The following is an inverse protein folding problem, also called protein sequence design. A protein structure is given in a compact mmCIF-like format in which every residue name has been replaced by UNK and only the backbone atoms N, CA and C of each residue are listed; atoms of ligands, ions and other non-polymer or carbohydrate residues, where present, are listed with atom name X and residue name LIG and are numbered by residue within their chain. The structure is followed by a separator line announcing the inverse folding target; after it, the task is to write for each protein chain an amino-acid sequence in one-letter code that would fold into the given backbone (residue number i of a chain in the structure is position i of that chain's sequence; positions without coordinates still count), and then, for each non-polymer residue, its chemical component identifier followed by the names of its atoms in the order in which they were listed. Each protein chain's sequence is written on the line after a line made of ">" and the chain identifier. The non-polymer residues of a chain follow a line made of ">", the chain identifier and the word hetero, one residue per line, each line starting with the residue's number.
data_IF_808487706569
#
_entry.id   IF_808487706569
#
_cell.length_a   1.000
_cell.length_b   1.000
_cell.length_c   1.000
_cell.angle_alpha   90.00
_cell.angle_beta   90.00
_cell.angle_gamma   90.00
#
_symmetry.space_group_name_H-M   'P 1'
#
loop_
_entity.id
_entity.type
_entity.pdbx_description
1 polymer ?
#
# COMPACT_ATOMS: atom_id res chain seq x y z
N UNK A 1 -0.71 -4.67 -64.57
CA UNK A 1 -0.65 -3.37 -63.45
C UNK A 1 -0.41 -3.76 -62.42
N UNK A 2 1.32 -4.11 -61.85
CA UNK A 2 1.25 -4.13 -60.77
C UNK A 2 1.80 -2.60 -59.72
N UNK A 3 0.76 -2.69 -59.04
CA UNK A 3 0.44 -1.74 -57.80
C UNK A 3 1.84 -1.49 -56.76
N UNK A 4 2.79 -0.66 -57.19
CA UNK A 4 3.78 -0.49 -56.02
C UNK A 4 3.25 0.03 -54.87
N UNK A 5 3.39 -1.47 -54.12
CA UNK A 5 3.23 -1.19 -52.41
C UNK A 5 3.81 -0.28 -51.73
N UNK A 6 3.21 1.37 -51.38
CA UNK A 6 4.05 2.05 -51.18
C UNK A 6 5.13 1.70 -49.80
N UNK A 7 6.47 1.89 -49.59
CA UNK A 7 7.35 1.35 -48.24
C UNK A 7 6.97 2.12 -46.81
N UNK A 8 6.04 3.23 -47.48
CA UNK A 8 5.65 4.37 -46.43
C UNK A 8 4.68 3.76 -45.57
N UNK A 9 3.28 3.23 -45.88
CA UNK A 9 2.47 2.48 -45.43
C UNK A 9 3.16 1.79 -44.08
N UNK A 10 3.68 0.85 -44.47
CA UNK A 10 4.00 -0.22 -43.56
C UNK A 10 5.45 0.57 -42.49
N UNK A 11 6.08 1.39 -42.72
CA UNK A 11 6.36 2.19 -41.69
C UNK A 11 5.68 2.43 -40.62
N UNK A 12 4.59 3.36 -41.27
CA UNK A 12 3.50 4.21 -40.19
C UNK A 12 2.86 3.02 -39.43
N UNK A 13 2.20 1.67 -40.17
CA UNK A 13 2.18 0.71 -39.35
C UNK A 13 2.37 0.00 -38.28
N UNK A 14 3.96 0.33 -38.31
CA UNK A 14 4.62 -0.50 -37.33
C UNK A 14 5.07 0.52 -36.10
N UNK A 15 5.01 2.04 -36.54
CA UNK A 15 5.37 3.21 -35.68
C UNK A 15 4.31 2.81 -34.68
N UNK A 16 2.79 3.01 -35.27
CA UNK A 16 1.56 2.93 -35.01
C UNK A 16 1.14 1.85 -33.67
N UNK A 17 1.42 0.52 -34.24
CA UNK A 17 1.85 -0.35 -33.24
C UNK A 17 2.58 -0.55 -32.09
N UNK A 18 4.08 -0.20 -32.03
CA UNK A 18 4.78 -0.16 -30.96
C UNK A 18 4.72 1.03 -29.96
N UNK A 19 3.34 2.28 -30.18
CA UNK A 19 3.05 3.00 -29.38
C UNK A 19 1.84 2.50 -28.59
N UNK A 20 0.84 1.62 -29.10
CA UNK A 20 0.09 1.03 -27.89
C UNK A 20 0.34 0.03 -27.63
N UNK A 21 2.05 -0.98 -27.23
CA UNK A 21 2.53 -1.59 -26.58
C UNK A 21 3.17 -0.73 -25.19
N UNK A 22 3.37 0.62 -25.71
CA UNK A 22 4.09 1.00 -23.94
C UNK A 22 3.00 1.39 -23.25
N UNK A 23 1.69 1.56 -22.98
CA UNK A 23 0.84 2.15 -22.37
C UNK A 23 0.24 1.82 -21.93
N UNK A 24 0.84 0.10 -21.42
CA UNK A 24 0.16 -0.60 -20.34
C UNK A 24 1.02 -0.26 -19.02
N UNK A 25 2.25 0.03 -19.30
CA UNK A 25 3.11 -0.27 -18.35
C UNK A 25 2.81 1.31 -17.35
N UNK A 26 2.41 2.60 -18.06
CA UNK A 26 2.50 3.62 -17.50
C UNK A 26 0.79 3.92 -16.84
N UNK A 27 -0.12 3.11 -16.91
CA UNK A 27 -1.47 3.13 -16.37
C UNK A 27 -1.31 1.84 -14.84
N UNK A 28 -0.31 1.11 -15.05
CA UNK A 28 0.08 0.54 -13.56
C UNK A 28 1.25 0.61 -12.79
N UNK A 29 1.95 1.79 -12.76
CA UNK A 29 3.32 1.96 -12.24
C UNK A 29 3.60 1.15 -11.25
N UNK A 30 4.69 0.39 -11.00
CA UNK A 30 4.91 -0.79 -9.92
C UNK A 30 4.58 -0.05 -8.40
N UNK A 31 4.38 -0.46 -7.20
CA UNK A 31 4.62 -0.13 -6.26
C UNK A 31 5.85 0.48 -5.95
N UNK A 32 6.91 0.12 -5.91
CA UNK A 32 8.84 0.29 -5.70
C UNK A 32 9.20 0.05 -6.59
N UNK A 33 10.56 0.85 -7.09
CA UNK A 33 10.98 0.66 -8.14
C UNK A 33 12.19 -0.22 -8.41
N UNK A 34 12.96 -0.95 -9.37
CA UNK A 34 13.73 -2.20 -9.24
C UNK A 34 14.84 -1.85 -8.63
N UNK A 35 15.37 -0.57 -8.10
CA UNK A 35 16.35 -0.12 -7.80
C UNK A 35 15.99 -0.23 -6.04
N UNK A 36 14.94 -0.38 -5.57
CA UNK A 36 14.39 -0.39 -3.90
C UNK A 36 14.50 -1.67 -3.74
N UNK A 37 14.11 -2.49 -4.66
CA UNK A 37 13.47 -3.99 -4.49
C UNK A 37 15.27 -4.87 -4.86
N UNK A 38 16.12 -3.75 -5.19
CA UNK A 38 17.73 -4.74 -5.07
C UNK A 38 18.13 -5.46 -3.62
N UNK A 39 17.91 -6.53 -3.85
CA UNK A 39 18.66 -7.22 -2.13
C UNK A 39 17.63 -7.47 -1.38
N UNK A 40 15.99 -7.21 -1.45
CA UNK A 40 15.05 -7.06 -0.50
C UNK A 40 14.59 -8.36 -1.02
N UNK A 41 14.06 -9.45 0.17
CA UNK A 41 13.73 -10.46 0.01
C UNK A 41 11.83 -10.44 0.31
N UNK A 42 10.90 -10.63 -1.27
CA UNK A 42 10.02 -10.80 -1.68
C UNK A 42 8.44 -11.70 -1.58
N UNK A 43 9.43 -12.64 -1.44
CA UNK A 43 8.59 -14.06 -1.25
C UNK A 43 8.25 -14.69 0.18
N UNK A 44 9.13 -13.81 1.05
CA UNK A 44 8.99 -14.18 2.93
C UNK A 44 7.59 -14.59 3.13
N UNK A 45 7.27 -15.84 3.33
CA UNK A 45 5.89 -16.07 4.49
C UNK A 45 6.29 -14.66 5.46
N UNK A 46 4.74 -14.10 5.89
CA UNK A 46 5.11 -13.04 6.96
C UNK A 46 4.88 -13.91 8.51
N UNK A 47 4.59 -15.27 8.20
CA UNK A 47 4.42 -15.74 9.92
C UNK A 47 6.10 -16.12 10.40
N UNK A 48 6.59 -16.43 9.13
CA UNK A 48 8.58 -16.29 9.79
C UNK A 48 8.56 -15.58 10.16
N UNK A 49 8.71 -13.89 9.80
CA UNK A 49 9.03 -12.99 10.77
C UNK A 49 8.82 -12.96 11.79
N UNK A 50 7.74 -13.10 12.44
CA UNK A 50 7.19 -13.45 13.61
C UNK A 50 8.32 -14.31 14.49
N UNK A 51 8.23 -15.77 14.09
CA UNK A 51 8.76 -16.77 14.45
C UNK A 51 10.42 -17.15 14.30
N UNK A 52 11.12 -16.54 13.27
CA UNK A 52 12.48 -16.59 12.99
C UNK A 52 13.07 -15.22 13.23
N UNK A 53 12.38 -14.33 13.35
CA UNK A 53 12.98 -13.04 13.56
C UNK A 53 14.53 -13.02 13.69
N UNK A 54 14.85 -13.87 14.45
CA UNK A 54 16.59 -13.86 15.23
C UNK A 54 17.55 -14.25 14.21
N UNK A 55 16.78 -15.07 13.01
CA UNK A 55 17.50 -15.96 11.91
C UNK A 55 17.98 -15.36 10.48
N UNK A 56 16.75 -14.56 10.51
CA UNK A 56 16.52 -13.62 9.42
C UNK A 56 16.79 -12.28 9.82
N UNK A 57 17.72 -12.31 10.96
CA UNK A 57 17.89 -10.67 11.93
C UNK A 57 18.71 -10.19 10.53
N UNK A 58 18.92 -8.74 9.61
CA UNK A 58 19.85 -7.91 8.98
C UNK A 58 18.99 -8.26 7.95
N UNK A 59 18.13 -8.78 7.80
CA UNK A 59 18.09 -9.09 5.96
C UNK A 59 16.62 -7.89 5.66
N UNK A 60 16.99 -7.80 4.14
CA UNK A 60 15.81 -6.04 3.80
C UNK A 60 14.50 -7.01 3.37
N UNK A 61 13.31 -6.83 4.04
CA UNK A 61 12.37 -7.64 3.23
C UNK A 61 11.10 -6.73 3.29
N UNK A 62 10.37 -7.03 2.26
CA UNK A 62 9.13 -6.53 1.56
C UNK A 62 8.06 -7.31 2.53
N UNK A 63 7.18 -6.31 3.26
CA UNK A 63 6.23 -6.45 3.94
C UNK A 63 5.19 -5.55 3.88
N UNK A 64 3.64 -6.79 3.92
CA UNK A 64 1.96 -6.21 3.87
C UNK A 64 1.44 -6.12 5.29
N UNK A 65 0.58 -5.13 5.37
CA UNK A 65 -0.17 -4.71 6.32
C UNK A 65 -1.39 -3.60 6.09
N UNK A 66 -1.92 -4.29 7.66
CA UNK A 66 -2.63 -2.79 7.83
C UNK A 66 -2.20 -2.04 8.94
N UNK A 67 -2.55 -0.60 8.73
CA UNK A 67 -1.68 0.27 9.94
C UNK A 67 -2.67 0.08 11.37
N UNK A 68 -2.08 -0.32 12.40
CA UNK A 68 -2.98 -0.60 13.87
C UNK A 68 -2.54 0.94 14.47
N UNK A 69 -1.63 1.03 15.51
CA UNK A 69 -1.21 2.12 15.75
C UNK A 69 0.18 3.24 15.41
N UNK A 70 -0.32 4.50 15.47
CA UNK A 70 1.42 5.12 15.55
C UNK A 70 1.57 6.12 16.38
N UNK A 71 2.86 5.89 16.74
CA UNK A 71 3.75 6.79 18.16
C UNK A 71 4.24 7.14 17.16
N UNK A 72 4.68 8.71 17.75
CA UNK A 72 6.02 9.36 17.42
C UNK A 72 6.61 10.06 19.20
N UNK A 73 7.93 9.84 18.50
CA UNK A 73 9.43 10.34 19.71
C UNK A 73 9.11 11.91 18.94
N UNK A 74 10.14 12.63 19.46
CA UNK A 74 10.83 13.76 19.49
C UNK A 74 11.41 13.74 18.04
N UNK A 75 12.05 12.56 17.55
CA UNK A 75 13.27 11.86 16.72
C UNK A 75 12.86 10.70 15.57
N UNK A 76 12.11 9.39 16.38
CA UNK A 76 11.27 8.35 15.41
C UNK A 76 10.21 8.18 15.14
N UNK A 77 9.25 7.53 14.54
CA UNK A 77 8.05 7.38 14.55
C UNK A 77 8.12 5.50 14.39
N UNK A 78 7.24 5.49 14.99
CA UNK A 78 6.67 3.65 15.06
C UNK A 78 5.17 4.01 14.41
N UNK A 79 4.79 2.54 13.89
CA UNK A 79 3.92 2.20 13.89
C UNK A 79 3.69 0.78 13.48
N UNK A 80 2.59 0.65 14.32
CA UNK A 80 2.57 -1.14 14.51
C UNK A 80 1.64 -1.63 13.19
N UNK A 81 1.88 -2.87 12.68
CA UNK A 81 1.20 -3.29 11.26
C UNK A 81 0.93 -4.69 11.53
N UNK A 82 -0.67 -4.79 11.36
CA UNK A 82 -0.69 -6.07 11.36
C UNK A 82 -0.28 -6.56 10.09
N UNK A 83 0.29 -7.90 9.92
CA UNK A 83 1.00 -8.61 8.77
C UNK A 83 -0.52 -9.32 8.08
N UNK A 84 -0.06 -8.99 6.43
CA UNK A 84 -0.96 -10.19 6.05
C UNK A 84 -0.08 -10.30 4.77
N UNK A 85 -0.42 -11.92 3.96
CA UNK A 85 0.91 -11.94 2.67
C UNK A 85 0.08 -11.19 1.92
N UNK A 86 1.00 -11.04 0.91
CA UNK A 86 1.17 -10.02 -0.19
C UNK A 86 0.36 -10.79 -1.41
N UNK A 87 -0.37 -9.88 -2.15
CA UNK A 87 -0.88 -10.28 -3.59
C UNK A 87 -0.19 -9.93 -4.77
N UNK A 88 -0.02 -10.56 -6.07
CA UNK A 88 1.27 -10.13 -6.90
C UNK A 88 1.01 -8.97 -6.92
N UNK A 89 0.13 -7.06 -6.89
CA UNK A 89 0.38 -6.20 -6.71
C UNK A 89 0.63 -6.48 -5.57
N UNK A 90 1.87 -6.55 -4.86
CA UNK A 90 2.23 -6.11 -3.94
C UNK A 90 0.99 -5.45 -2.84
N UNK A 91 0.08 -6.49 -2.78
CA UNK A 91 -0.94 -5.14 -1.85
C UNK A 91 -1.78 -6.23 -0.97
N UNK A 92 -1.25 -6.07 0.46
CA UNK A 92 -2.09 -6.78 1.34
C UNK A 92 -3.20 -7.23 1.38
N UNK A 93 -3.64 -8.68 1.36
CA UNK A 93 -4.56 -9.40 0.58
C UNK A 93 -5.12 -9.84 2.31
N UNK A 94 -6.53 -9.14 2.42
CA UNK A 94 -7.33 -9.41 3.58
C UNK A 94 -8.28 -9.88 4.31
N UNK A 95 -8.36 -10.88 2.86
CA UNK A 95 -9.33 -11.89 2.78
C UNK A 95 -8.82 -12.94 3.79
N UNK A 96 -7.49 -13.39 3.72
CA UNK A 96 -6.98 -13.79 5.05
C UNK A 96 -6.73 -13.62 6.30
N UNK A 97 -6.43 -14.31 7.28
CA UNK A 97 -5.80 -13.98 8.59
C UNK A 97 -4.99 -13.30 8.61
N UNK A 98 -4.64 -12.69 10.25
CA UNK A 98 -3.22 -11.93 9.60
C UNK A 98 -2.33 -12.81 10.62
N UNK A 99 -1.25 -12.77 10.06
CA UNK A 99 0.35 -13.43 10.37
C UNK A 99 0.86 -13.11 11.68
N UNK A 100 0.37 -11.77 11.92
CA UNK A 100 0.90 -11.51 13.18
C UNK A 100 1.28 -9.73 13.44
N UNK A 101 1.69 -9.54 14.07
CA UNK A 101 1.79 -7.81 14.64
C UNK A 101 3.35 -7.71 14.72
N UNK A 102 3.82 -6.66 14.22
CA UNK A 102 5.09 -6.11 13.94
C UNK A 102 4.99 -4.58 14.34
N UNK A 103 6.44 -3.99 14.91
CA UNK A 103 6.47 -2.51 14.89
C UNK A 103 7.39 -1.92 13.89
N UNK A 104 7.21 -1.49 13.07
CA UNK A 104 7.93 -0.40 11.93
C UNK A 104 8.76 0.24 12.62
N UNK A 105 9.86 0.93 12.46
CA UNK A 105 10.69 1.89 12.76
C UNK A 105 11.05 3.05 11.88
N UNK A 106 11.15 4.29 11.95
CA UNK A 106 11.41 5.38 10.46
C UNK A 106 12.34 6.51 11.32
N UNK A 107 13.06 6.66 10.12
CA UNK A 107 13.96 8.12 10.56
C UNK A 107 13.46 9.09 10.58
N UNK A 108 12.60 9.42 11.67
CA UNK A 108 11.67 10.90 12.00
C UNK A 108 10.29 10.84 12.05
N UNK A 109 9.98 11.16 13.09
CA UNK A 109 8.51 10.97 13.23
C UNK A 109 7.62 11.32 11.85
N UNK A 110 6.25 10.53 12.01
CA UNK A 110 5.45 10.10 10.80
C UNK A 110 4.40 11.51 10.60
N UNK A 111 3.90 11.87 9.41
CA UNK A 111 2.90 12.47 9.67
C UNK A 111 1.86 11.48 9.59
N UNK A 112 0.97 12.08 10.91
CA UNK A 112 -0.57 11.14 11.54
C UNK A 112 -1.67 11.87 10.46
N UNK A 113 -1.52 12.38 10.20
CA UNK A 113 -2.74 13.30 9.21
C UNK A 113 -3.10 12.53 7.91
N UNK A 114 -1.85 12.02 7.59
CA UNK A 114 -1.69 11.51 5.96
C UNK A 114 -1.84 9.89 6.08
N UNK A 115 -1.90 9.56 7.29
CA UNK A 115 -2.50 8.03 7.88
C UNK A 115 -3.33 7.90 8.43
N UNK A 116 -4.13 6.72 8.34
CA UNK A 116 -5.46 5.69 8.56
C UNK A 116 -5.14 4.78 9.44
N UNK A 117 -5.43 4.16 10.86
CA UNK A 117 -5.69 3.13 11.27
C UNK A 117 -6.85 2.42 10.08
N UNK A 118 -6.38 0.62 10.34
CA UNK A 118 -6.66 -0.20 9.11
C UNK A 118 -6.36 0.06 7.59
N UNK A 119 -5.59 1.06 7.50
CA UNK A 119 -5.46 1.33 6.08
C UNK A 119 -4.13 0.28 5.79
N UNK A 120 -4.60 0.22 4.31
CA UNK A 120 -3.42 -1.04 3.68
C UNK A 120 -2.02 -0.16 3.01
N UNK A 121 -0.91 -0.97 3.99
CA UNK A 121 0.49 -0.78 3.68
C UNK A 121 1.15 -1.37 3.37
N UNK A 122 1.83 -1.51 2.44
CA UNK A 122 3.49 -2.13 1.47
C UNK A 122 4.74 -1.88 2.20
N UNK A 123 5.66 -2.13 2.70
CA UNK A 123 6.94 -1.60 3.63
C UNK A 123 8.49 -2.28 3.12
N UNK A 124 9.58 -1.81 2.99
CA UNK A 124 10.64 -2.21 2.65
C UNK A 124 11.33 -2.04 3.89
N UNK A 125 12.30 -2.78 4.62
CA UNK A 125 12.67 -2.60 5.94
C UNK A 125 13.46 -3.73 6.57
N UNK A 126 15.11 -3.60 6.94
CA UNK A 126 15.64 -4.29 7.72
C UNK A 126 14.94 -5.44 8.93
N UNK A 127 14.89 -6.19 8.93
CA UNK A 127 14.59 -7.12 10.03
C UNK A 127 15.60 -6.87 11.56
N UNK A 128 14.80 -6.85 12.35
CA UNK A 128 15.72 -6.57 13.56
C UNK A 128 15.92 -7.45 14.74
N UNK A 129 17.09 -8.15 15.00
CA UNK A 129 17.02 -8.74 16.12
C UNK A 129 16.99 -8.95 17.85
N UNK A 130 15.75 -7.99 17.30
CA UNK A 130 15.43 -7.38 18.77
C UNK A 130 13.66 -7.24 18.47
N UNK A 131 13.20 -7.49 20.09
CA UNK A 131 11.62 -6.96 20.13
C UNK A 131 11.49 -5.77 21.04
N UNK A 132 10.31 -4.80 20.55
CA UNK A 132 10.24 -3.48 21.59
C UNK A 132 9.10 -3.66 22.38
N UNK A 133 9.34 -3.59 23.92
CA UNK A 133 7.92 -3.23 24.00
C UNK A 133 7.11 -2.27 23.57
N UNK A 134 5.98 -2.46 23.80
CA UNK A 134 4.73 -1.72 23.20
C UNK A 134 3.55 -1.70 24.21
N UNK A 135 2.99 -0.15 24.84
CA UNK A 135 1.81 -0.45 25.58
C UNK A 135 1.18 -1.41 24.42
N UNK A 136 0.05 -1.78 25.38
CA UNK A 136 -1.55 -2.38 25.06
C UNK A 136 -2.29 -2.26 26.48
N UNK A 137 -3.21 -1.66 26.25
CA UNK A 137 -4.15 -1.05 27.37
C UNK A 137 -3.00 -1.63 29.03
N UNK A 138 -3.51 -1.98 29.85
CA UNK A 138 -2.34 -2.43 30.73
C UNK A 138 -1.25 -3.18 30.71
N UNK A 139 -0.83 -3.79 30.03
CA UNK A 139 0.50 -4.68 29.67
C UNK A 139 1.31 -4.34 28.62
N UNK A 140 2.52 -4.81 28.62
CA UNK A 140 3.42 -4.62 27.27
C UNK A 140 3.21 -5.53 26.19
N UNK A 141 2.88 -5.50 25.23
CA UNK A 141 3.26 -6.14 24.20
C UNK A 141 4.96 -6.19 23.67
N UNK A 142 5.55 -7.55 23.26
CA UNK A 142 6.66 -7.37 22.73
C UNK A 142 6.90 -7.47 21.15
N UNK A 143 6.60 -6.41 20.53
CA UNK A 143 7.00 -6.42 18.61
C UNK A 143 8.50 -6.61 18.11
N UNK A 144 8.50 -7.31 17.19
CA UNK A 144 9.39 -7.49 16.34
C UNK A 144 9.88 -6.17 15.48
N UNK A 145 10.92 -5.65 15.76
CA UNK A 145 11.38 -4.29 14.75
C UNK A 145 11.46 -4.64 13.41
N UNK A 146 11.00 -4.02 12.55
CA UNK A 146 11.79 -4.04 11.26
C UNK A 146 11.64 -2.10 11.49
N UNK A 147 12.67 -2.08 10.39
CA UNK A 147 13.68 -0.73 10.65
C UNK A 147 13.33 -0.47 9.16
N UNK A 148 12.74 0.44 8.75
CA UNK A 148 12.29 0.76 7.57
C UNK A 148 12.83 2.24 7.06
N UNK A 149 13.73 3.06 8.06
CA UNK A 149 14.71 3.99 7.98
C UNK A 149 13.80 5.26 7.19
N UNK A 150 13.93 5.10 5.49
CA UNK A 150 13.39 6.29 5.08
C UNK A 150 11.81 5.85 5.18
N UNK A 151 10.79 7.32 4.73
CA UNK A 151 9.26 6.93 4.33
C UNK A 151 9.18 6.75 3.22
N UNK A 152 10.34 6.69 1.86
CA UNK A 152 10.18 6.37 0.61
C UNK A 152 9.91 5.20 0.83
N UNK A 153 10.30 4.26 1.65
CA UNK A 153 9.90 2.95 1.85
C UNK A 153 8.46 2.35 2.52
N UNK A 154 8.18 2.85 2.64
CA UNK A 154 6.27 2.71 2.85
C UNK A 154 5.49 3.24 1.60
N UNK A 155 4.70 2.71 0.99
CA UNK A 155 3.57 2.59 0.19
C UNK A 155 2.33 2.84 0.69
N UNK A 156 1.54 3.71 0.54
CA UNK A 156 -0.23 3.50 1.23
C UNK A 156 -1.32 3.30 0.01
N UNK A 157 -1.59 2.37 0.38
CA UNK A 157 -3.14 1.95 -0.40
C UNK A 157 -3.89 2.88 -0.28
N UNK A 158 -4.98 3.45 -0.89
CA UNK A 158 -6.06 3.88 -0.60
C UNK A 158 -7.29 3.67 0.07
N UNK A 159 -7.59 4.13 1.10
CA UNK A 159 -9.10 3.90 1.85
C UNK A 159 -10.53 3.61 0.42
N UNK A 160 -11.31 3.06 0.28
CA UNK A 160 -12.79 3.03 -0.53
C UNK A 160 -13.02 4.56 -0.21
N UNK A 161 -13.13 5.10 0.79
CA UNK A 161 -13.77 6.39 1.07
C UNK A 161 -12.82 7.61 0.39
N UNK A 162 -11.18 6.96 0.42
CA UNK A 162 -10.63 8.36 -0.37
C UNK A 162 -10.43 8.07 -1.69
N UNK A 163 -10.93 6.81 -2.22
CA UNK A 163 -11.39 6.62 -3.66
C UNK A 163 -12.82 7.42 -4.05
N UNK A 164 -13.34 7.52 -3.44
CA UNK A 164 -14.77 8.42 -4.19
C UNK A 164 -15.04 9.73 -3.89
N UNK A 165 -13.71 10.37 -3.11
CA UNK A 165 -13.54 11.64 -3.01
C UNK A 165 -13.07 12.40 -4.59
N UNK A 166 -12.95 11.65 -5.32
CA UNK A 166 -12.49 12.28 -6.78
C UNK A 166 -13.61 12.14 -8.13
N UNK A 167 -14.44 12.29 -7.56
CA UNK A 167 -15.81 12.33 -8.47
C UNK A 167 -16.32 13.92 -7.82
N UNK A 168 -16.77 14.69 -8.69
CA UNK A 168 -17.86 15.28 -8.37
C UNK A 168 -19.63 14.91 -8.23
N UNK A 169 -19.47 14.22 -7.48
CA UNK A 169 -21.12 13.29 -7.43
C UNK A 169 -22.29 14.91 -7.80
N UNK A 170 -22.56 14.54 -8.58
CA UNK A 170 -23.79 15.10 -9.23
C UNK A 170 -25.13 14.28 -8.10
N UNK A 171 -25.20 14.86 -7.61
CA UNK A 171 -26.35 14.65 -6.24
C UNK A 171 -27.50 14.64 -7.58
N UNK A 172 -28.21 13.95 -7.95
CA UNK A 172 -29.45 13.48 -8.64
C UNK A 172 -30.01 12.73 -7.63
N UNK A 173 -30.82 13.43 -6.87
CA UNK A 173 -31.78 12.93 -5.96
C UNK A 173 -33.07 13.35 -6.19
N UNK A 174 -33.86 13.09 -6.99
CA UNK A 174 -35.09 12.61 -7.46
C UNK A 174 -35.83 12.36 -6.47
N UNK A 175 -36.73 13.12 -5.34
CA UNK A 175 -37.14 12.53 -4.67
C UNK A 175 -37.34 12.89 -3.14
N UNK A 176 -38.33 13.61 -3.39
CA UNK A 176 -39.19 14.46 -2.58
C UNK A 176 -39.67 15.73 -2.85
N UNK A 177 -40.97 15.46 -3.55
CA UNK A 177 -42.08 16.76 -3.47
C UNK A 177 -42.75 16.76 -2.50
N UNK A 178 -43.04 18.20 -1.92
CA UNK A 178 -43.78 18.18 -1.02
C UNK A 178 -45.31 18.07 -1.17
N UNK A 179 -46.22 16.54 -0.59
CA UNK A 179 -47.90 17.01 -0.99
C UNK A 179 -48.41 18.03 -0.66
N UNK A 180 -49.26 18.66 -1.33
CA UNK A 180 -49.87 19.88 -0.92
C UNK A 180 -51.07 19.34 0.01
N UNK A 181 -51.13 19.63 1.17
CA UNK A 181 -52.30 19.56 2.23
C UNK A 181 -53.35 20.65 1.41
N UNK A 182 -54.53 19.93 1.16
CA UNK A 182 -55.73 20.81 1.04
C UNK A 182 -56.44 20.71 2.48
N UNK A 183 -56.83 21.97 2.81
CA UNK A 183 -58.49 21.95 3.38
C UNK A 183 -58.69 21.34 4.36
N UNK A 184 -58.80 22.25 5.39
CA UNK A 184 -60.67 22.62 6.09
C UNK A 184 -60.94 21.52 7.33
N UNK A 185 -60.99 22.14 8.08
CA UNK A 185 -62.10 22.88 8.76
C UNK A 185 -62.00 23.80 10.16
#
# INVERSE_FOLDING_TARGET
>A
MCRRFDRKEKLLYTVGLYFFLGACAFLNPPVFTEKQLSGVVTDLDPSSIIRDYKEIAGETVLIGGTIGEIRNTRERGFMEVNLYPLNNDMRPEKSMSPSGLVLLRFDGPINRFALTSGQRVTAIGKVMAMRRPVPDGDHLLRLVVIDVGDPNHLHTWPTREQQTGGMPGLNSNPGLMPSPGMGGH
#
